data_IF_265402237463
#
_entry.id   IF_265402237463
#
_cell.length_a   1.000
_cell.length_b   1.000
_cell.length_c   1.000
_cell.angle_alpha   90.00
_cell.angle_beta   90.00
_cell.angle_gamma   90.00
#
_symmetry.space_group_name_H-M   'P 1'
#
loop_
_entity.id
_entity.type
_entity.pdbx_description
1 polymer ?
#
# COMPACT_ATOMS: atom_id res chain seq x y z
N UNK A 1 14.75 -7.63 -1.81
CA UNK A 1 13.78 -7.57 -0.74
C UNK A 1 14.88 -7.46 0.75
N UNK A 2 16.33 -7.17 0.54
CA UNK A 2 17.38 -6.81 1.14
C UNK A 2 17.79 -5.59 1.69
N UNK A 3 17.43 -4.38 0.63
CA UNK A 3 17.84 -3.12 0.93
C UNK A 3 17.19 -1.79 1.77
N UNK A 4 16.53 -2.63 2.62
CA UNK A 4 15.61 -1.61 3.93
C UNK A 4 16.55 -1.00 4.60
N UNK A 5 17.51 -1.39 5.46
CA UNK A 5 18.73 -0.95 5.90
C UNK A 5 19.15 0.25 5.93
N UNK A 6 19.03 0.06 4.27
CA UNK A 6 19.85 1.31 3.48
C UNK A 6 19.65 2.52 3.29
N UNK A 7 17.91 2.19 3.29
CA UNK A 7 16.93 3.65 3.43
C UNK A 7 16.76 3.84 4.78
N UNK A 8 16.84 3.29 5.75
CA UNK A 8 17.07 3.48 7.33
C UNK A 8 18.45 4.21 7.30
N UNK A 9 19.22 3.51 6.94
CA UNK A 9 20.78 4.37 7.37
C UNK A 9 21.27 5.69 6.55
N UNK A 10 20.77 5.73 5.57
CA UNK A 10 20.94 7.08 4.81
C UNK A 10 19.89 7.91 4.51
N UNK A 11 18.98 7.91 5.04
CA UNK A 11 17.85 8.70 4.76
C UNK A 11 17.72 10.03 4.30
N UNK A 12 19.22 10.80 5.20
CA UNK A 12 19.13 12.29 4.85
C UNK A 12 20.18 12.80 3.82
N UNK A 13 20.59 11.54 2.76
CA UNK A 13 20.90 11.60 2.21
C UNK A 13 20.50 10.70 1.02
N UNK A 14 19.44 11.01 -0.01
CA UNK A 14 18.85 10.12 -1.20
C UNK A 14 19.44 9.84 -2.43
N UNK A 15 20.31 10.42 -2.55
CA UNK A 15 21.47 10.19 -3.64
C UNK A 15 22.69 9.52 -3.53
N UNK A 16 23.17 9.11 -2.19
CA UNK A 16 23.71 8.04 -1.55
C UNK A 16 22.77 6.95 -0.86
N UNK A 17 21.64 7.13 -0.39
CA UNK A 17 20.86 5.77 -0.08
C UNK A 17 20.21 5.14 -1.97
N UNK A 18 20.88 5.79 -2.95
CA UNK A 18 20.10 5.03 -3.98
C UNK A 18 20.88 4.57 -4.44
N UNK A 19 22.97 5.15 -4.22
CA UNK A 19 23.87 5.01 -4.88
C UNK A 19 24.54 3.59 -4.19
N UNK A 20 23.90 3.25 -2.79
CA UNK A 20 24.23 2.15 -2.12
C UNK A 20 23.74 1.01 -2.07
N UNK A 21 22.01 1.57 -2.43
CA UNK A 21 21.25 0.50 -2.66
C UNK A 21 21.54 -0.59 -3.74
N UNK A 22 22.20 0.38 -5.27
CA UNK A 22 22.48 -0.14 -6.57
C UNK A 22 23.26 -1.16 -5.86
N UNK A 23 24.31 -0.63 -5.29
CA UNK A 23 25.85 -1.48 -5.34
C UNK A 23 25.46 -2.78 -4.33
N UNK A 24 24.62 -2.83 -3.27
CA UNK A 24 24.45 -3.61 -2.45
C UNK A 24 23.23 -4.34 -3.93
N UNK A 25 22.68 -4.48 -4.37
CA UNK A 25 22.16 -5.24 -5.38
C UNK A 25 23.26 -5.86 -6.10
N UNK A 26 24.31 -4.81 -7.09
CA UNK A 26 25.37 -6.00 -7.52
C UNK A 26 26.15 -6.61 -6.90
N UNK A 27 25.95 -6.89 -5.69
CA UNK A 27 26.65 -8.17 -5.33
C UNK A 27 26.36 -9.70 -4.94
N UNK A 28 24.89 -9.87 -5.91
CA UNK A 28 24.53 -10.77 -6.03
C UNK A 28 23.53 -10.52 -7.07
N UNK A 29 22.85 -10.05 -7.91
CA UNK A 29 21.80 -9.13 -8.70
C UNK A 29 22.34 -8.33 -9.62
N UNK A 30 23.46 -8.28 -10.55
CA UNK A 30 23.87 -7.50 -11.02
C UNK A 30 22.73 -6.42 -12.24
N UNK A 31 21.81 -7.34 -12.69
CA UNK A 31 21.29 -6.98 -13.69
C UNK A 31 20.42 -5.18 -13.49
N UNK A 32 20.45 -4.08 -14.42
CA UNK A 32 20.14 -2.88 -14.42
C UNK A 32 19.06 -2.60 -13.38
N UNK A 33 18.36 -3.38 -14.38
CA UNK A 33 16.88 -3.27 -13.37
C UNK A 33 16.83 -3.81 -11.99
N UNK A 34 17.09 -4.73 -11.67
CA UNK A 34 17.73 -4.86 -9.76
C UNK A 34 17.95 -3.45 -9.43
N UNK A 35 19.03 -3.58 -9.94
CA UNK A 35 19.82 -2.21 -9.09
C UNK A 35 18.56 -1.01 -9.22
N UNK A 36 18.24 -0.49 -10.04
CA UNK A 36 17.17 0.69 -10.41
C UNK A 36 15.84 0.46 -9.53
N UNK A 37 15.37 -0.75 -9.57
CA UNK A 37 14.51 -1.15 -8.20
C UNK A 37 14.58 -0.74 -7.05
N UNK A 38 15.97 -1.27 -6.54
CA UNK A 38 16.71 -1.35 -5.58
C UNK A 38 16.86 0.05 -4.77
N UNK A 39 16.92 1.04 -5.85
CA UNK A 39 17.11 2.26 -5.85
C UNK A 39 16.04 3.50 -5.56
N UNK A 40 15.26 3.06 -6.25
CA UNK A 40 13.85 3.71 -6.15
C UNK A 40 13.08 3.53 -4.80
N UNK A 41 13.60 1.71 -4.17
CA UNK A 41 12.43 1.12 -3.17
C UNK A 41 13.26 2.10 -1.84
N UNK A 42 14.84 2.58 -1.99
CA UNK A 42 15.37 2.89 -1.02
C UNK A 42 15.02 4.37 -0.86
N UNK A 43 14.77 5.39 -1.80
CA UNK A 43 14.31 6.23 -1.91
C UNK A 43 12.89 6.39 -1.41
N UNK A 44 12.07 5.25 -1.41
CA UNK A 44 10.72 5.79 -0.54
C UNK A 44 10.98 5.46 0.61
N UNK A 45 11.87 4.46 1.19
CA UNK A 45 12.17 4.21 2.70
C UNK A 45 12.94 5.42 3.18
N UNK A 46 13.41 6.26 2.45
CA UNK A 46 14.66 7.55 2.98
C UNK A 46 13.67 8.60 2.82
N UNK A 47 12.58 8.99 2.11
CA UNK A 47 11.84 10.24 2.06
C UNK A 47 10.45 10.09 3.19
N UNK A 48 9.91 8.91 3.18
CA UNK A 48 9.31 7.96 4.51
C UNK A 48 9.54 8.56 6.38
N UNK A 49 11.31 8.42 6.28
CA UNK A 49 11.98 8.59 7.33
C UNK A 49 12.01 10.22 7.59
N UNK A 50 12.98 10.60 6.41
CA UNK A 50 12.95 11.86 6.49
C UNK A 50 11.56 12.92 6.54
N UNK A 51 10.51 13.32 5.71
CA UNK A 51 9.35 13.44 5.99
C UNK A 51 8.97 13.05 7.69
N UNK A 52 8.55 11.86 8.19
CA UNK A 52 8.44 11.76 9.43
C UNK A 52 9.40 12.89 10.69
N UNK A 53 10.45 12.93 10.23
CA UNK A 53 11.37 12.93 11.03
C UNK A 53 11.70 14.88 11.66
N UNK A 54 11.32 15.31 9.82
CA UNK A 54 10.91 16.44 9.73
C UNK A 54 9.65 17.70 10.73
N UNK A 55 8.94 16.18 10.61
CA UNK A 55 7.34 16.50 11.36
C UNK A 55 6.40 17.14 10.07
N UNK A 56 6.89 16.84 8.95
CA UNK A 56 6.40 16.77 7.83
C UNK A 56 5.11 15.94 7.64
N UNK A 57 3.68 16.45 7.10
CA UNK A 57 2.75 15.74 6.58
C UNK A 57 3.16 14.95 4.94
N UNK A 58 3.20 13.66 5.10
CA UNK A 58 3.34 12.80 4.15
C UNK A 58 2.18 11.76 3.51
N UNK A 59 1.66 12.35 2.08
CA UNK A 59 0.43 11.49 1.95
C UNK A 59 0.91 9.96 1.29
N UNK A 60 0.50 8.99 0.98
CA UNK A 60 0.65 7.99 0.30
C UNK A 60 0.79 8.43 -1.24
N UNK A 61 0.14 9.72 -1.87
CA UNK A 61 0.07 10.58 -3.09
C UNK A 61 1.27 10.98 -3.37
N UNK A 62 1.78 11.69 -2.54
CA UNK A 62 3.32 12.19 -2.41
C UNK A 62 4.72 11.08 -2.75
N UNK A 63 3.88 9.68 -2.49
CA UNK A 63 4.94 8.23 -2.44
C UNK A 63 4.34 7.65 -3.42
N UNK A 64 3.23 7.93 -4.38
CA UNK A 64 3.07 7.40 -5.37
C UNK A 64 3.65 9.07 -6.37
N UNK A 65 3.50 10.07 -6.72
CA UNK A 65 4.14 10.90 -7.35
C UNK A 65 5.70 10.65 -6.78
N UNK A 66 6.28 10.38 -5.98
CA UNK A 66 7.92 9.86 -6.53
C UNK A 66 7.94 8.76 -7.47
N UNK A 67 7.27 7.91 -6.75
CA UNK A 67 6.91 6.70 -7.78
C UNK A 67 6.83 6.47 -9.21
N UNK A 68 5.96 7.78 -9.61
CA UNK A 68 5.44 7.74 -10.79
C UNK A 68 6.92 8.73 -11.62
N UNK A 69 7.17 9.96 -10.89
CA UNK A 69 8.77 10.40 -11.43
C UNK A 69 9.70 10.33 -11.48
N UNK A 70 9.73 8.88 -10.81
CA UNK A 70 11.35 9.19 -10.81
C UNK A 70 11.67 8.39 -11.81
N UNK A 71 12.97 8.56 -12.17
CA UNK A 71 13.63 8.83 -13.60
C UNK A 71 14.46 7.44 -14.07
N UNK A 72 13.28 6.66 -14.52
CA UNK A 72 13.56 5.53 -14.74
C UNK A 72 14.24 5.19 -16.41
N UNK A 73 15.77 3.89 -16.16
CA UNK A 73 16.45 4.17 -17.25
C UNK A 73 15.72 2.95 -17.58
N UNK A 74 14.86 1.92 -16.89
CA UNK A 74 14.45 0.75 -17.39
C UNK A 74 13.22 1.26 -17.93
N UNK A 75 12.59 0.71 -19.67
CA UNK A 75 11.46 0.83 -20.12
C UNK A 75 10.28 0.32 -19.49
N UNK A 76 10.37 -1.56 -18.92
CA UNK A 76 9.36 -1.59 -18.49
C UNK A 76 9.36 -1.43 -17.03
N UNK A 77 9.77 -0.79 -16.09
CA UNK A 77 9.37 0.23 -14.65
C UNK A 77 9.36 0.91 -14.86
N UNK A 78 9.53 1.82 -15.98
CA UNK A 78 8.84 2.99 -16.28
C UNK A 78 7.36 2.67 -16.85
N UNK A 79 7.13 1.88 -17.55
CA UNK A 79 5.97 1.50 -18.10
C UNK A 79 5.00 1.00 -17.09
N UNK A 80 5.62 0.76 -15.98
CA UNK A 80 4.16 0.16 -14.79
C UNK A 80 4.41 0.48 -14.15
N UNK A 81 4.93 1.72 -13.75
CA UNK A 81 4.95 2.43 -12.01
C UNK A 81 5.05 3.43 -12.22
N UNK A 82 5.01 4.71 -13.61
CA UNK A 82 5.21 5.80 -13.85
C UNK A 82 3.44 6.02 -14.79
N UNK A 83 3.01 6.97 -15.57
CA UNK A 83 2.18 7.68 -15.85
C UNK A 83 2.36 7.39 -17.26
N UNK A 84 1.30 6.97 -18.19
CA UNK A 84 1.60 6.45 -19.79
C UNK A 84 1.91 7.85 -20.14
N UNK A 85 2.46 7.62 -21.38
CA UNK A 85 3.78 9.04 -22.17
C UNK A 85 2.45 9.86 -22.67
N UNK A 86 1.37 9.17 -23.18
CA UNK A 86 -0.46 9.72 -23.68
C UNK A 86 -1.22 10.21 -22.79
N UNK A 87 -0.31 9.89 -21.19
CA UNK A 87 -1.56 10.66 -20.31
C UNK A 87 -1.56 12.05 -20.37
N UNK A 88 -2.32 13.05 -20.20
CA UNK A 88 -2.63 13.86 -20.82
C UNK A 88 -1.42 14.82 -19.75
N UNK A 89 -0.38 15.27 -19.67
CA UNK A 89 0.38 15.91 -19.06
C UNK A 89 -0.46 16.51 -18.11
N UNK A 90 -0.27 16.75 -16.48
CA UNK A 90 -0.73 17.61 -15.54
C UNK A 90 0.00 18.99 -15.86
N UNK A 91 -0.70 19.68 -16.76
CA UNK A 91 -0.53 21.22 -17.50
C UNK A 91 -1.52 22.28 -17.07
N UNK A 92 -1.61 22.37 -15.76
CA UNK A 92 -1.79 23.77 -15.31
C UNK A 92 -3.74 24.08 -15.94
N UNK A 93 -4.36 22.69 -15.35
CA UNK A 93 -5.89 23.16 -15.80
C UNK A 93 -6.74 22.29 -13.80
N UNK A 94 -7.82 22.68 -13.89
CA UNK A 94 -8.49 22.20 -12.66
C UNK A 94 -8.57 20.75 -12.35
N UNK A 95 -7.87 19.75 -12.88
CA UNK A 95 -7.83 18.55 -12.19
C UNK A 95 -6.87 18.23 -11.13
N UNK A 96 -7.43 17.88 -9.97
CA UNK A 96 -6.49 17.30 -8.68
C UNK A 96 -5.91 16.57 -8.83
N UNK A 97 -4.28 16.66 -8.97
CA UNK A 97 -3.37 15.42 -8.80
C UNK A 97 -3.78 14.13 -8.51
N UNK A 98 -4.83 13.99 -7.69
CA UNK A 98 -4.81 12.60 -6.97
C UNK A 98 -5.96 12.00 -7.97
N UNK A 99 -7.20 12.72 -8.66
CA UNK A 99 -8.01 12.02 -9.82
C UNK A 99 -7.06 11.92 -10.90
N UNK A 100 -6.06 12.64 -10.93
CA UNK A 100 -5.23 12.75 -12.28
C UNK A 100 -4.52 11.25 -12.21
N UNK A 101 -3.82 10.72 -10.91
CA UNK A 101 -3.16 9.55 -10.99
C UNK A 101 -4.47 8.49 -10.72
N UNK A 102 -5.40 8.60 -10.27
CA UNK A 102 -6.46 7.24 -10.62
C UNK A 102 -7.28 7.27 -11.74
N UNK A 103 -6.85 7.98 -12.93
CA UNK A 103 -7.33 8.27 -14.28
C UNK A 103 -6.52 7.39 -14.55
N UNK A 104 -5.06 7.36 -14.36
CA UNK A 104 -4.17 6.97 -15.21
C UNK A 104 -2.91 6.56 -15.18
N UNK A 105 -2.99 6.32 -13.54
CA UNK A 105 -1.53 5.19 -13.88
C UNK A 105 -1.85 3.66 -12.77
N UNK A 106 -1.33 2.94 -13.44
CA UNK A 106 -1.04 1.40 -14.22
C UNK A 106 -1.66 1.21 -12.90
N UNK A 107 -0.34 1.26 -11.41
CA UNK A 107 -1.14 0.54 -10.23
C UNK A 107 -2.39 0.94 -9.60
N UNK A 108 -2.99 2.19 -9.85
CA UNK A 108 -4.03 2.84 -9.22
C UNK A 108 -5.59 2.32 -10.14
N UNK A 109 -5.47 1.95 -11.52
CA UNK A 109 -6.13 1.68 -12.56
C UNK A 109 -6.66 0.30 -12.36
N UNK A 110 -5.80 -0.31 -11.49
CA UNK A 110 -5.48 -1.79 -11.48
C UNK A 110 -6.20 -2.11 -9.86
N UNK A 111 -6.28 -1.01 -8.79
CA UNK A 111 -6.76 -1.38 -8.00
C UNK A 111 -7.96 -1.06 -8.04
N UNK A 112 -9.01 0.44 -8.78
CA UNK A 112 -10.43 0.73 -8.99
C UNK A 112 -10.66 -0.64 -9.79
N UNK A 113 -9.85 -1.28 -11.16
CA UNK A 113 -10.78 -2.57 -11.63
C UNK A 113 -10.52 -3.63 -10.76
N UNK A 114 -9.92 -4.30 -9.97
CA UNK A 114 -9.72 -5.46 -8.80
C UNK A 114 -11.20 -4.93 -8.28
N UNK A 115 -11.24 -3.85 -7.29
CA UNK A 115 -12.05 -3.31 -6.36
C UNK A 115 -13.92 -3.34 -7.06
N UNK A 116 -13.75 -2.69 -8.65
CA UNK A 116 -15.59 -2.83 -9.08
C UNK A 116 -15.21 -4.34 -9.65
N UNK A 117 -14.80 -5.26 -9.81
CA UNK A 117 -15.02 -6.78 -10.06
C UNK A 117 -15.58 -7.32 -8.92
N UNK A 118 -14.85 -7.27 -8.18
CA UNK A 118 -14.98 -7.49 -6.57
C UNK A 118 -16.46 -7.51 -6.30
N UNK A 119 -17.09 -5.67 -6.43
CA UNK A 119 -18.38 -5.25 -6.09
C UNK A 119 -19.46 -6.26 -6.91
N UNK A 120 -19.08 -5.88 -8.27
CA UNK A 120 -20.00 -6.71 -9.10
C UNK A 120 -20.37 -8.46 -8.87
N UNK A 121 -18.87 -8.79 -8.29
CA UNK A 121 -19.22 -9.95 -7.81
C UNK A 121 -20.87 -10.78 -6.88
N UNK A 122 -20.12 -9.87 -5.72
CA UNK A 122 -20.82 -9.81 -4.88
C UNK A 122 -22.53 -9.18 -4.84
N UNK A 123 -22.34 -8.81 -5.80
CA UNK A 123 -24.00 -7.97 -6.36
C UNK A 123 -24.83 -9.13 -7.39
N UNK A 124 -24.01 -10.02 -7.77
CA UNK A 124 -24.24 -11.02 -8.43
C UNK A 124 -24.86 -12.41 -7.60
N UNK A 125 -23.98 -12.70 -6.37
CA UNK A 125 -24.06 -13.61 -5.75
C UNK A 125 -25.21 -13.40 -5.05
N UNK A 126 -26.05 -12.41 -4.77
CA UNK A 126 -27.11 -11.66 -3.68
C UNK A 126 -28.20 -11.90 -4.62
N UNK A 127 -28.46 -12.11 -5.88
CA UNK A 127 -29.77 -12.68 -7.05
C UNK A 127 -29.69 -14.18 -6.02
N UNK A 128 -31.25 -14.67 -5.87
CA UNK A 128 -31.49 -16.02 -5.70
C UNK A 128 -31.94 -16.48 -7.11
N UNK A 129 -30.61 -17.21 -7.10
CA UNK A 129 -31.12 -17.96 -8.39
C UNK A 129 -32.13 -19.15 -8.12
N UNK A 130 -33.31 -18.14 -8.96
CA UNK A 130 -34.62 -19.13 -8.56
C UNK A 130 -34.54 -20.28 -9.60
N UNK A 131 -33.98 -21.49 -8.86
CA UNK A 131 -34.52 -22.73 -9.11
C UNK A 131 -35.82 -22.96 -8.09
N UNK A 132 -36.75 -23.55 -8.79
CA UNK A 132 -38.06 -23.64 -8.09
C UNK A 132 -38.18 -25.17 -7.88
N UNK A 133 -37.46 -25.33 -6.53
CA UNK A 133 -38.65 -26.60 -5.40
C UNK A 133 -39.93 -26.59 -5.36
N UNK A 134 -40.20 -26.98 -6.22
CA UNK A 134 -41.91 -27.23 -5.97
C UNK A 134 -41.89 -27.92 -4.37
N UNK A 135 -43.07 -26.49 -3.68
CA UNK A 135 -42.96 -26.86 -2.46
C UNK A 135 -44.79 -26.20 -2.49
N UNK A 136 -45.87 -27.35 -2.39
CA UNK A 136 -47.08 -27.22 -2.68
C UNK A 136 -47.20 -26.39 -1.09
N UNK A 137 -47.81 -25.19 -1.41
CA UNK A 137 -49.08 -24.65 0.14
C UNK A 137 -50.23 -23.87 -0.59
N UNK A 138 -51.34 -24.10 -0.21
CA UNK A 138 -52.42 -23.47 -0.92
C UNK A 138 -52.67 -21.64 -0.39
N UNK A 139 -53.54 -21.11 -0.69
CA UNK A 139 -53.95 -19.91 -1.18
C UNK A 139 -54.21 -19.48 -0.05
N UNK A 140 -53.83 -18.16 0.68
CA UNK A 140 -55.49 -17.24 1.07
C UNK A 140 -54.83 -16.01 0.66
N UNK A 141 -55.89 -14.98 0.07
CA UNK A 141 -56.08 -13.49 -0.34
C UNK A 141 -55.48 -12.81 0.88
N UNK A 142 -54.88 -11.35 0.19
CA UNK A 142 -55.41 -10.15 0.77
C UNK A 142 -54.00 -9.07 -0.19
N UNK A 143 -55.22 -8.25 -1.01
CA UNK A 143 -55.14 -6.88 -1.12
C UNK A 143 -54.09 -6.20 -1.33
N UNK A 144 -53.53 -6.03 -2.30
CA UNK A 144 -52.28 -4.78 -2.75
C UNK A 144 -52.44 -3.27 -1.79
N UNK A 145 -51.41 -2.48 -1.94
CA UNK A 145 -52.12 -0.90 -2.15
C UNK A 145 -50.32 -0.61 -3.29
N UNK A 146 -50.06 -0.09 -4.16
CA UNK A 146 -49.22 0.47 -4.99
C UNK A 146 -48.12 1.64 -4.64
N UNK A 147 -46.79 1.82 -4.70
CA UNK A 147 -46.12 2.94 -4.81
C UNK A 147 -45.15 2.91 -5.21
N UNK A 148 -44.48 4.34 -5.60
CA UNK A 148 -44.14 4.71 -6.87
C UNK A 148 -42.50 4.06 -7.04
N UNK A 149 -42.17 4.13 -8.11
CA UNK A 149 -40.61 4.05 -8.33
C UNK A 149 -39.95 5.95 -8.50
N UNK A 150 -38.79 6.01 -7.54
CA UNK A 150 -38.23 6.95 -8.05
C UNK A 150 -36.71 6.23 -7.36
N UNK A 151 -35.83 6.43 -8.58
CA UNK A 151 -34.22 6.09 -8.11
C UNK A 151 -33.89 7.60 -7.45
N UNK A 152 -32.63 6.48 -6.81
CA UNK A 152 -31.36 7.73 -6.46
C UNK A 152 -30.40 7.27 -6.94
N UNK A 153 -29.85 7.98 -7.96
CA UNK A 153 -28.84 7.79 -9.21
C UNK A 153 -27.08 7.66 -7.53
N UNK A 154 -26.72 6.73 -7.70
CA UNK A 154 -25.93 6.55 -6.78
C UNK A 154 -24.36 7.02 -7.90
N UNK A 155 -23.86 7.69 -7.91
CA UNK A 155 -22.30 8.11 -7.69
C UNK A 155 -21.58 7.07 -7.07
N UNK A 156 -21.35 5.87 -7.44
CA UNK A 156 -20.01 5.69 -6.99
C UNK A 156 -18.62 5.76 -6.69
N UNK A 157 -18.02 6.54 -6.70
CA UNK A 157 -17.08 6.98 -6.38
C UNK A 157 -16.49 6.41 -5.70
N UNK A 158 -15.02 5.40 -5.82
CA UNK A 158 -14.32 4.81 -5.05
C UNK A 158 -13.98 5.77 -3.73
N UNK A 159 -13.91 5.21 -2.69
CA UNK A 159 -13.34 5.87 -1.46
C UNK A 159 -12.26 6.81 -1.55
N UNK A 160 -12.20 8.04 -1.39
CA UNK A 160 -10.94 8.92 -1.34
C UNK A 160 -9.97 8.14 -0.23
N UNK A 161 -8.78 8.08 -1.05
CA UNK A 161 -7.48 8.01 -0.21
C UNK A 161 -7.43 8.75 0.75
N UNK A 162 -7.12 8.46 2.29
CA UNK A 162 -7.37 8.72 3.21
C UNK A 162 -6.31 9.99 3.28
N UNK A 163 -6.38 11.24 3.23
CA UNK A 163 -5.61 12.47 2.93
C UNK A 163 -4.97 13.18 4.36
N UNK A 164 -5.14 12.44 5.28
CA UNK A 164 -4.76 12.91 6.30
C UNK A 164 -4.11 12.28 7.50
N UNK A 165 -2.97 12.59 7.88
CA UNK A 165 -2.49 12.21 9.31
C UNK A 165 -3.43 12.18 10.64
N UNK A 166 -4.36 11.60 10.74
CA UNK A 166 -4.55 12.03 12.33
C UNK A 166 -5.67 10.76 12.46
N UNK A 167 -5.96 10.85 13.98
CA UNK A 167 -6.09 9.82 14.76
C UNK A 167 -8.05 9.38 14.24
N UNK A 168 -8.64 8.32 14.61
CA UNK A 168 -10.24 8.11 14.41
C UNK A 168 -11.01 8.83 15.60
N UNK A 169 -12.23 9.29 15.02
CA UNK A 169 -13.18 9.86 16.16
C UNK A 169 -13.92 8.83 15.88
N UNK A 170 -14.59 8.80 17.30
CA UNK A 170 -15.48 7.50 16.98
C UNK A 170 -16.74 7.78 16.38
N UNK A 171 -17.48 6.95 15.21
CA UNK A 171 -18.77 7.05 15.16
C UNK A 171 -18.69 5.64 14.66
N UNK A 172 -20.33 4.39 15.50
CA UNK A 172 -20.17 3.27 14.91
C UNK A 172 -21.34 2.75 14.27
N UNK A 173 -20.65 2.43 13.10
CA UNK A 173 -21.14 1.87 12.18
C UNK A 173 -20.39 -0.07 11.70
N UNK A 174 -21.02 -0.53 12.73
CA UNK A 174 -20.52 -2.22 12.49
C UNK A 174 -20.56 -2.79 11.23
N UNK A 175 -20.08 -1.77 10.28
CA UNK A 175 -19.51 -3.04 8.86
C UNK A 175 -18.19 -3.87 9.19
N UNK A 176 -18.10 -4.84 9.12
CA UNK A 176 -17.21 -5.80 9.11
C UNK A 176 -16.23 -5.28 8.09
N UNK A 177 -14.82 -5.40 8.23
CA UNK A 177 -14.11 -4.79 6.86
C UNK A 177 -13.98 -5.81 5.95
N UNK A 178 -14.71 -5.78 4.86
CA UNK A 178 -14.90 -6.64 3.71
C UNK A 178 -13.09 -6.82 3.24
N UNK A 179 -12.60 -8.17 2.95
CA UNK A 179 -11.07 -8.12 3.02
C UNK A 179 -11.01 -7.67 1.74
N UNK A 180 -9.94 -7.15 1.10
CA UNK A 180 -9.62 -6.11 0.02
C UNK A 180 -9.72 -7.34 -0.95
N UNK A 181 -10.03 -6.85 -2.19
CA UNK A 181 -10.35 -7.71 -3.01
C UNK A 181 -8.86 -7.99 -4.44
N UNK A 182 -8.68 -9.50 -4.18
CA UNK A 182 -7.36 -9.50 -4.79
C UNK A 182 -7.37 -9.98 -6.28
N UNK A 183 -6.59 -9.05 -6.88
CA UNK A 183 -6.06 -9.34 -8.34
C UNK A 183 -6.13 -10.45 -9.15
N UNK A 184 -6.13 -10.62 -10.14
CA UNK A 184 -5.63 -12.26 -10.89
C UNK A 184 -3.81 -11.81 -11.00
N UNK A 185 -3.66 -13.25 -11.19
CA UNK A 185 -2.47 -13.48 -10.86
C UNK A 185 -1.55 -13.15 -13.13
N UNK A 186 -2.74 -13.07 -13.78
CA UNK A 186 -2.30 -12.63 -15.13
C UNK A 186 -2.58 -11.12 -14.74
N UNK A 187 -2.96 -10.44 -14.17
CA UNK A 187 -3.39 -9.13 -13.82
C UNK A 187 -2.48 -8.23 -12.68
N UNK A 188 -1.97 -9.19 -12.12
CA UNK A 188 -1.01 -8.95 -11.28
C UNK A 188 -0.02 -9.97 -10.30
N UNK A 189 0.92 -10.15 -12.08
CA UNK A 189 2.00 -10.96 -11.23
C UNK A 189 2.41 -11.21 -9.90
N UNK A 190 2.78 -11.91 -9.06
CA UNK A 190 3.78 -12.28 -7.98
C UNK A 190 4.86 -13.13 -7.94
N UNK A 191 5.73 -13.35 -9.20
CA UNK A 191 7.03 -13.80 -10.00
C UNK A 191 8.18 -13.53 -8.76
N UNK A 192 8.85 -14.49 -8.74
CA UNK A 192 10.12 -14.08 -8.54
C UNK A 192 11.23 -12.78 -9.38
N UNK A 193 10.38 -12.50 -10.06
CA UNK A 193 11.15 -11.31 -11.27
C UNK A 193 10.34 -10.05 -10.80
N UNK A 194 11.90 -8.91 -10.29
CA UNK A 194 11.78 -7.96 -9.86
C UNK A 194 11.06 -6.96 -9.85
N UNK A 195 10.42 -6.77 -11.27
CA UNK A 195 9.73 -5.89 -11.71
C UNK A 195 7.96 -6.49 -11.16
N UNK A 196 7.65 -7.87 -11.25
CA UNK A 196 6.22 -8.58 -10.61
C UNK A 196 6.43 -8.12 -8.79
N UNK A 197 7.35 -8.30 -7.94
CA UNK A 197 7.82 -8.20 -6.73
C UNK A 197 7.21 -7.09 -6.44
N UNK A 198 8.27 -5.92 -6.78
CA UNK A 198 7.99 -4.43 -6.72
C UNK A 198 6.64 -4.11 -7.21
N UNK A 199 5.83 -4.04 -7.98
CA UNK A 199 4.75 -4.02 -8.69
C UNK A 199 3.79 -4.60 -7.78
N UNK A 200 3.92 -5.32 -7.30
CA UNK A 200 2.85 -6.17 -6.28
C UNK A 200 2.89 -5.94 -5.14
N UNK A 201 4.23 -5.38 -4.67
CA UNK A 201 4.20 -4.88 -3.22
C UNK A 201 3.73 -3.63 -2.81
N UNK A 202 3.87 -2.57 -3.63
CA UNK A 202 3.37 -1.20 -4.28
C UNK A 202 1.71 -0.98 -4.42
N UNK A 203 1.56 -1.68 -5.01
CA UNK A 203 -0.11 -2.46 -5.19
C UNK A 203 -0.78 -2.65 -4.04
N UNK A 204 -0.21 -3.35 -3.04
CA UNK A 204 -0.60 -3.98 -1.55
C UNK A 204 -0.68 -2.97 -0.69
N UNK A 205 0.38 -1.97 -0.99
CA UNK A 205 0.66 -0.89 -0.35
C UNK A 205 -0.69 0.30 -0.41
N UNK A 206 -0.59 0.45 -2.13
CA UNK A 206 -1.83 1.44 -1.93
C UNK A 206 -2.95 1.37 -2.11
N UNK A 207 -3.42 -0.55 -2.17
CA UNK A 207 -4.72 -0.37 -1.67
C UNK A 207 -5.39 -1.46 -0.84
N UNK A 208 -4.55 -0.91 0.21
CA UNK A 208 -5.03 -1.34 1.76
C UNK A 208 -4.56 -0.11 2.99
N UNK A 209 -5.60 0.17 3.97
CA UNK A 209 -4.91 1.28 4.70
C UNK A 209 -4.55 0.73 6.13
N UNK A 210 -4.48 -0.20 6.33
CA UNK A 210 -3.46 -1.13 7.30
C UNK A 210 -2.74 -1.96 7.09
N UNK A 211 -1.33 -2.16 7.76
CA UNK A 211 -0.57 -3.04 7.70
C UNK A 211 -0.82 -4.41 8.05
N UNK A 212 -1.42 -4.70 8.85
CA UNK A 212 -2.52 -6.01 8.64
C UNK A 212 -3.04 -6.59 7.21
N UNK A 213 -4.25 -5.71 6.76
CA UNK A 213 -4.56 -5.69 5.46
C UNK A 213 -3.58 -5.92 4.06
N UNK A 214 -2.66 -4.92 4.15
CA UNK A 214 -1.87 -4.84 3.00
C UNK A 214 -0.88 -6.65 2.98
N UNK A 215 -0.62 -6.55 4.47
CA UNK A 215 0.72 -7.99 4.43
C UNK A 215 -0.23 -9.48 4.56
N UNK A 216 -1.36 -9.23 4.63
CA UNK A 216 -2.34 -10.36 4.40
C UNK A 216 -2.59 -10.49 2.99
N UNK A 217 -2.73 -9.12 2.00
CA UNK A 217 -3.31 -9.19 1.01
C UNK A 217 -2.06 -9.64 -0.11
N UNK A 218 -0.69 -9.32 0.83
CA UNK A 218 0.83 -9.47 -0.60
C UNK A 218 0.63 -11.22 0.18
N UNK A 219 0.88 -11.93 1.18
CA UNK A 219 0.30 -13.03 1.09
C UNK A 219 -0.34 -14.23 0.44
N UNK A 220 -1.63 -13.23 -0.11
CA UNK A 220 -2.53 -14.13 -0.83
C UNK A 220 -2.39 -14.33 -2.27
N UNK A 221 -1.16 -13.17 -2.60
CA UNK A 221 -0.79 -13.00 -4.11
C UNK A 221 -0.42 -14.29 -4.34
N UNK A 222 0.58 -15.53 -3.39
CA UNK A 222 0.68 -15.91 -3.79
C UNK A 222 2.25 -15.95 -4.80
N UNK A 223 2.15 -17.11 -5.55
CA UNK A 223 3.95 -17.60 -5.52
C UNK A 223 5.25 -17.35 -4.91
N UNK A 224 5.88 -16.05 -5.21
CA UNK A 224 6.74 -15.72 -4.55
C UNK A 224 6.33 -14.55 -3.76
N UNK A 225 5.46 -15.00 -2.43
CA UNK A 225 4.51 -14.48 -1.38
C UNK A 225 5.71 -13.87 -0.44
N UNK A 226 6.90 -14.68 0.03
CA UNK A 226 8.01 -14.32 0.94
C UNK A 226 8.60 -12.94 0.53
N UNK A 227 8.71 -12.95 -0.64
CA UNK A 227 9.59 -11.81 -0.88
C UNK A 227 8.45 -10.86 -1.13
N UNK A 228 7.32 -11.10 -1.83
CA UNK A 228 6.06 -9.54 -1.55
C UNK A 228 5.96 -9.32 -0.64
N UNK A 229 5.55 -10.17 0.54
CA UNK A 229 5.54 -9.54 1.42
C UNK A 229 6.41 -9.25 2.62
N UNK A 230 8.20 -9.37 2.22
CA UNK A 230 9.04 -9.23 2.30
C UNK A 230 9.38 -7.68 2.31
N UNK A 231 8.95 -7.29 0.81
CA UNK A 231 9.28 -6.05 0.23
C UNK A 231 7.61 -5.08 0.45
N UNK A 232 7.01 -5.23 0.80
CA UNK A 232 5.87 -4.91 1.41
C UNK A 232 5.93 -4.47 3.15
N UNK A 233 6.12 -5.21 3.80
CA UNK A 233 6.61 -5.29 5.01
C UNK A 233 7.51 -4.12 5.48
N UNK A 234 8.51 -4.32 4.53
CA UNK A 234 9.80 -2.85 4.86
C UNK A 234 8.93 -1.56 4.94
N UNK A 235 7.87 -1.64 3.82
CA UNK A 235 7.79 0.06 3.24
C UNK A 235 6.45 0.32 4.24
N UNK A 236 5.88 -1.26 4.14
CA UNK A 236 4.43 -0.70 5.04
C UNK A 236 4.65 -0.41 6.60
N UNK A 237 5.86 -1.24 7.21
CA UNK A 237 6.36 -0.98 8.73
C UNK A 237 7.00 0.32 8.98
N UNK A 238 7.78 1.12 7.92
CA UNK A 238 8.18 2.09 8.06
C UNK A 238 7.32 3.45 7.90
N UNK A 239 6.06 2.81 6.97
CA UNK A 239 4.90 4.18 6.80
C UNK A 239 4.31 4.12 7.93
N UNK A 240 3.40 2.86 8.24
CA UNK A 240 2.51 2.57 9.43
C UNK A 240 2.95 2.90 10.85
N UNK A 241 4.03 2.08 10.66
CA UNK A 241 4.59 2.23 12.24
C UNK A 241 4.79 3.23 12.65
N UNK A 242 5.21 4.50 12.34
CA UNK A 242 5.42 6.18 13.12
C UNK A 242 4.16 6.61 13.37
N UNK A 243 3.08 6.14 13.07
CA UNK A 243 1.41 6.82 13.73
C UNK A 243 1.23 6.22 14.65
N UNK A 244 1.59 5.08 15.72
CA UNK A 244 1.21 4.18 16.80
C UNK A 244 2.19 4.49 17.51
N UNK A 245 2.85 5.69 18.00
CA UNK A 245 3.29 6.07 19.47
C UNK A 245 4.51 4.30 19.71
N UNK A 246 5.43 4.54 20.32
CA UNK A 246 6.48 4.18 21.05
C UNK A 246 6.27 2.85 21.63
N UNK A 247 4.91 2.14 22.00
CA UNK A 247 4.88 1.62 22.86
C UNK A 247 3.50 0.38 22.09
N UNK A 248 4.10 -0.75 21.92
CA UNK A 248 4.00 -2.13 21.37
C UNK A 248 2.43 -1.96 22.39
N UNK A 249 2.47 -1.98 23.74
CA UNK A 249 1.75 -3.06 24.62
C UNK A 249 0.32 -2.29 25.35
N UNK A 250 1.02 -0.60 24.85
CA UNK A 250 -0.50 0.24 25.48
C UNK A 250 -0.69 0.74 24.29
N UNK A 251 -0.58 1.19 23.10
CA UNK A 251 -1.79 1.55 21.81
C UNK A 251 -2.71 0.78 21.67
N UNK A 252 -3.64 1.69 21.06
CA UNK A 252 -4.99 1.60 21.01
C UNK A 252 -5.05 0.54 19.74
N UNK A 253 -6.02 -0.35 19.35
CA UNK A 253 -5.76 -0.93 17.97
C UNK A 253 -5.62 0.36 16.50
N UNK A 254 -4.84 0.54 16.07
CA UNK A 254 -4.15 1.14 15.23
C UNK A 254 -3.59 1.22 13.83
N UNK A 255 -3.13 1.87 12.95
CA UNK A 255 -3.00 1.66 11.57
C UNK A 255 -2.01 0.71 11.30
N UNK A 256 -1.05 0.79 12.05
CA UNK A 256 0.23 -1.07 12.11
C UNK A 256 -0.49 -1.81 13.24
N UNK A 257 -0.62 -1.35 14.45
CA UNK A 257 -0.92 -2.30 15.41
C UNK A 257 -2.46 -2.97 15.54
N UNK A 258 -2.34 -4.13 14.87
CA UNK A 258 -4.19 -4.83 15.72
C UNK A 258 -3.59 -6.15 16.30
N UNK A 259 -4.33 -6.75 16.96
CA UNK A 259 -4.19 -7.90 17.66
C UNK A 259 -3.12 -8.90 16.94
N UNK A 260 -3.71 -9.35 15.82
CA UNK A 260 -2.84 -10.34 14.66
C UNK A 260 -1.13 -9.69 14.55
N UNK A 261 -0.95 -8.45 14.12
CA UNK A 261 0.21 -7.80 14.32
C UNK A 261 0.86 -8.44 15.64
N UNK A 262 0.25 -7.94 16.65
CA UNK A 262 0.71 -8.27 17.81
C UNK A 262 1.65 -9.76 18.31
N UNK A 263 0.44 -10.75 17.51
CA UNK A 263 0.58 -11.98 17.25
C UNK A 263 2.15 -12.26 16.34
N UNK A 264 1.60 -11.61 15.58
CA UNK A 264 3.06 -11.90 14.59
C UNK A 264 4.35 -11.71 15.10
N UNK A 265 4.46 -10.89 15.83
CA UNK A 265 5.98 -9.51 16.32
C UNK A 265 6.31 -10.69 17.19
N UNK A 266 5.20 -11.33 18.22
CA UNK A 266 5.44 -12.14 19.43
C UNK A 266 6.07 -13.46 18.70
N UNK A 267 5.87 -13.96 18.19
CA UNK A 267 5.99 -14.82 17.04
C UNK A 267 7.40 -15.09 16.19
N UNK A 268 7.59 -14.05 15.83
CA UNK A 268 9.06 -13.11 15.22
C UNK A 268 10.37 -14.36 15.52
N UNK A 269 11.02 -15.04 14.89
CA UNK A 269 11.98 -15.68 15.04
C UNK A 269 13.11 -14.65 15.39
N UNK A 270 14.45 -14.71 15.96
CA UNK A 270 15.16 -13.58 16.55
C UNK A 270 14.83 -12.42 16.52
N UNK A 271 13.77 -12.12 17.24
CA UNK A 271 12.75 -10.60 17.40
C UNK A 271 14.27 -9.87 17.89
N UNK A 272 15.05 -10.55 19.13
CA UNK A 272 16.10 -9.47 19.98
C UNK A 272 16.84 -8.94 19.14
N UNK A 273 17.19 -9.92 18.11
CA UNK A 273 18.55 -9.66 17.28
C UNK A 273 18.18 -8.43 16.12
N UNK A 274 16.80 -8.66 15.88
CA UNK A 274 16.47 -7.67 14.53
C UNK A 274 16.54 -6.09 15.54
N UNK A 275 15.44 -6.25 16.62
CA UNK A 275 15.52 -4.98 17.82
C UNK A 275 17.08 -4.59 18.06
N UNK A 276 18.13 -5.42 18.04
CA UNK A 276 19.48 -4.96 18.37
C UNK A 276 20.15 -4.43 17.02
N UNK A 277 19.72 -5.07 15.85
CA UNK A 277 19.77 -4.15 14.72
C UNK A 277 19.56 -3.08 14.07
N UNK A 278 18.16 -2.91 14.62
CA UNK A 278 17.22 -1.77 13.88
C UNK A 278 17.58 -0.97 15.30
N UNK A 279 18.00 -0.88 16.53
CA UNK A 279 18.23 -0.20 17.17
C UNK A 279 20.56 0.38 17.25
N UNK A 280 20.88 -0.29 16.62
CA UNK A 280 22.59 -0.06 16.30
C UNK A 280 22.20 0.51 15.25
N UNK A 281 21.02 0.69 13.89
CA UNK A 281 21.02 1.25 13.15
C UNK A 281 20.45 3.17 13.32
N UNK A 282 19.92 3.38 13.92
CA UNK A 282 19.63 4.38 15.10
C UNK A 282 21.25 4.95 15.09
N UNK A 283 21.75 4.63 16.23
CA UNK A 283 22.58 4.96 16.74
C UNK A 283 23.54 5.24 15.19
N UNK A 284 23.78 4.24 14.34
CA UNK A 284 24.89 4.94 13.41
C UNK A 284 24.32 5.99 12.57
N UNK A 285 22.86 6.03 12.78
CA UNK A 285 22.70 7.06 11.65
C UNK A 285 23.00 8.69 12.72
N UNK A 286 22.73 8.73 13.72
CA UNK A 286 23.02 10.01 14.71
C UNK A 286 24.72 10.07 14.75
N UNK A 287 25.55 9.28 14.76
CA UNK A 287 26.91 9.25 14.66
C UNK A 287 27.32 9.96 13.36
N UNK A 288 26.91 9.14 12.30
CA UNK A 288 27.44 10.08 11.14
C UNK A 288 26.90 11.59 10.84
N UNK A 289 26.18 12.14 11.40
CA UNK A 289 25.22 13.28 11.23
C UNK A 289 25.09 13.92 13.04
N UNK A 290 26.13 14.53 13.59
CA UNK A 290 26.26 14.76 14.88
C UNK A 290 26.01 16.43 15.05
N UNK A 291 25.23 17.07 14.35
CA UNK A 291 24.79 18.63 14.05
C UNK A 291 23.39 18.40 13.69
N UNK A 292 23.04 17.75 13.27
CA UNK A 292 21.14 18.54 12.92
C UNK A 292 20.37 18.69 13.47
N UNK A 293 20.78 19.48 14.78
CA UNK A 293 19.81 20.03 15.72
C UNK A 293 18.51 20.76 14.57
N UNK A 294 17.64 19.75 15.12
CA UNK A 294 16.22 20.18 14.57
C UNK A 294 15.63 22.12 15.06
N UNK A 295 16.33 22.31 14.46
CA UNK A 295 15.92 24.13 14.34
C UNK A 295 14.39 24.37 14.54
N UNK A 296 13.85 23.60 15.68
CA UNK A 296 12.52 24.50 16.40
C UNK A 296 11.88 25.28 15.81
N UNK A 297 11.18 25.61 14.58
CA UNK A 297 10.62 26.99 13.86
C UNK A 297 8.95 26.63 14.27
#
# INVERSE_FOLDING_TARGET
>A
MRVLPIGLAYWRDDAEAQTLARRSSTTTHPAEMCQEACALWASLIARIVRDTASGASLSKLDLLHLVSEYPYADDRLRASLSLPADSLPCPTLPIPRETHYWAYHPILQLVANTSAKAAAAARNRTKPSGRNLLHYFPSSSTRGSKANLSAPSSTNQPAPIDTSRRTPASTSESTSPTAPAIPSAVSLPSTGFVLDTLRAALYCFFATDTFESGAVMAVNLGDDADTVGAVYGGLAGVWYGVDDGEDERTSSEGLFWSSRVREWVAALRARELIDEVASELVNFVEAQYPNTVFDER
#
